data_IF_179100674481
#
_entry.id   IF_179100674481
#
_cell.length_a   1.000
_cell.length_b   1.000
_cell.length_c   1.000
_cell.angle_alpha   90.00
_cell.angle_beta   90.00
_cell.angle_gamma   90.00
#
_symmetry.space_group_name_H-M   'P 1'
#
loop_
_entity.id
_entity.type
_entity.pdbx_description
1 polymer ?
#
# COMPACT_ATOMS: atom_id res chain seq x y z
N UNK A 1 1.83 32.99 10.81
CA UNK A 1 0.80 34.39 10.55
C UNK A 1 0.60 34.17 8.75
N UNK A 2 0.94 33.63 8.04
CA UNK A 2 0.42 32.59 6.56
C UNK A 2 -0.72 32.63 6.52
N UNK A 3 -0.58 30.95 7.28
CA UNK A 3 -1.70 30.41 7.16
C UNK A 3 -3.53 30.76 7.51
N UNK A 4 -3.44 32.13 8.13
CA UNK A 4 -4.62 32.82 8.59
C UNK A 4 -5.07 33.79 7.63
N UNK A 5 -4.25 33.71 6.44
CA UNK A 5 -4.86 34.59 5.14
C UNK A 5 -4.65 34.16 3.77
N UNK A 6 -4.78 32.24 3.88
CA UNK A 6 -4.71 32.02 2.59
C UNK A 6 -6.28 30.54 3.27
N UNK A 7 -6.46 30.43 1.99
CA UNK A 7 -7.82 29.51 1.89
C UNK A 7 -6.92 28.15 1.89
N UNK A 8 -7.13 27.00 2.73
CA UNK A 8 -6.24 25.92 2.82
C UNK A 8 -7.00 24.79 1.88
N UNK A 9 -7.00 24.79 0.50
CA UNK A 9 -7.53 23.37 0.02
C UNK A 9 -6.80 22.15 0.39
N UNK A 10 -7.52 20.99 0.96
CA UNK A 10 -7.01 19.85 0.85
C UNK A 10 -7.25 18.60 -0.08
N UNK A 11 -6.48 18.04 -0.86
CA UNK A 11 -6.67 17.58 -2.05
C UNK A 11 -6.10 15.90 -1.69
N UNK A 12 -7.36 15.49 -0.80
CA UNK A 12 -7.17 13.88 -0.70
C UNK A 12 -6.25 12.87 -1.64
N UNK A 13 -5.89 11.65 -1.07
CA UNK A 13 -5.02 11.02 -2.12
C UNK A 13 -6.09 9.99 -3.08
N UNK A 14 -5.83 10.06 -4.40
CA UNK A 14 -6.88 8.28 -4.95
C UNK A 14 -6.83 7.29 -4.82
N UNK A 15 -8.12 6.47 -5.06
CA UNK A 15 -8.01 5.42 -4.59
C UNK A 15 -7.48 4.60 -5.91
N UNK A 16 -7.18 3.47 -5.50
CA UNK A 16 -6.73 2.46 -6.64
C UNK A 16 -7.88 2.87 -8.43
N UNK A 17 -8.99 2.18 -7.94
CA UNK A 17 -10.04 2.64 -9.48
C UNK A 17 -9.78 3.98 -9.69
N UNK A 18 -9.99 5.27 -9.13
CA UNK A 18 -9.28 6.69 -9.49
C UNK A 18 -8.65 6.26 -10.35
N UNK A 19 -7.28 5.99 -9.60
CA UNK A 19 -5.93 5.98 -10.75
C UNK A 19 -5.87 5.13 -11.85
N UNK A 20 -6.44 3.90 -12.01
CA UNK A 20 -6.95 3.51 -13.34
C UNK A 20 -7.92 4.38 -13.79
N UNK A 21 -8.79 4.96 -13.78
CA UNK A 21 -9.67 5.80 -14.39
C UNK A 21 -8.72 6.87 -15.27
N UNK A 22 -8.24 7.78 -14.05
CA UNK A 22 -6.73 8.48 -14.30
C UNK A 22 -5.88 8.24 -15.57
N UNK A 23 -5.14 7.20 -15.43
CA UNK A 23 -4.28 6.62 -16.20
C UNK A 23 -4.86 6.44 -17.37
N UNK A 24 -6.33 5.85 -17.71
CA UNK A 24 -6.81 5.49 -18.82
C UNK A 24 -7.38 6.63 -19.54
N UNK A 25 -7.90 7.49 -19.24
CA UNK A 25 -8.42 8.93 -19.76
C UNK A 25 -7.37 10.13 -19.66
N UNK A 26 -6.42 9.69 -19.10
CA UNK A 26 -5.40 10.99 -19.02
C UNK A 26 -3.69 10.78 -19.05
N UNK A 27 -3.38 10.17 -18.43
CA UNK A 27 -1.73 9.65 -18.67
C UNK A 27 -1.40 8.92 -19.52
N UNK A 28 -2.22 7.66 -20.05
CA UNK A 28 -2.01 6.53 -21.09
C UNK A 28 -1.93 7.53 -22.55
N UNK A 29 -2.93 8.46 -22.66
CA UNK A 29 -2.88 9.31 -24.07
C UNK A 29 -2.04 10.29 -24.49
N UNK A 30 -1.47 10.85 -23.00
CA UNK A 30 -0.10 11.92 -22.59
C UNK A 30 1.00 11.51 -22.87
N UNK A 31 1.13 9.95 -22.31
CA UNK A 31 2.36 9.51 -22.24
C UNK A 31 2.57 9.05 -23.74
N UNK A 32 1.63 8.30 -24.66
CA UNK A 32 1.40 8.06 -25.87
C UNK A 32 2.41 9.03 -26.64
N UNK A 33 1.28 10.32 -27.05
CA UNK A 33 1.91 11.37 -27.54
C UNK A 33 3.13 11.75 -27.19
N UNK A 34 3.60 11.79 -26.00
CA UNK A 34 4.95 12.62 -25.80
C UNK A 34 6.10 11.56 -26.21
N UNK A 35 5.31 10.24 -26.20
CA UNK A 35 6.47 9.15 -27.19
C UNK A 35 6.35 8.59 -28.47
N UNK A 36 5.63 9.33 -29.54
CA UNK A 36 5.25 8.84 -30.44
C UNK A 36 4.57 7.69 -31.02
N UNK A 37 4.00 7.04 -29.76
CA UNK A 37 3.08 6.34 -30.09
C UNK A 37 1.59 6.13 -30.45
N UNK A 38 1.23 5.58 -31.32
CA UNK A 38 -0.24 5.50 -31.78
C UNK A 38 -1.15 4.72 -30.65
N UNK A 39 -2.72 4.65 -30.35
CA UNK A 39 -3.38 3.83 -29.89
C UNK A 39 -3.65 2.57 -30.53
N UNK A 40 -2.90 2.31 -31.40
CA UNK A 40 -3.22 1.55 -32.31
C UNK A 40 -1.84 0.12 -31.78
N UNK A 41 -0.71 0.68 -31.63
CA UNK A 41 0.27 0.32 -31.40
C UNK A 41 0.99 -0.64 -30.14
N UNK A 42 0.35 0.04 -28.96
CA UNK A 42 -0.06 -0.04 -27.68
C UNK A 42 -0.59 -0.19 -27.64
N UNK A 43 -1.91 -1.15 -26.09
CA UNK A 43 -2.43 -1.57 -26.19
C UNK A 43 -1.79 -1.48 -23.88
N UNK A 44 -2.77 -1.12 -22.67
CA UNK A 44 -2.33 -1.30 -21.45
C UNK A 44 -3.31 -1.99 -21.01
N UNK A 45 -3.49 -2.93 -20.34
CA UNK A 45 -4.63 -3.65 -19.94
C UNK A 45 -5.05 -2.92 -18.60
N UNK A 46 -6.11 -2.79 -18.10
CA UNK A 46 -6.77 -2.35 -16.49
C UNK A 46 -5.83 -3.26 -15.31
N UNK A 47 -5.81 -4.57 -15.66
CA UNK A 47 -5.66 -5.36 -14.74
C UNK A 47 -3.23 -5.50 -14.43
N UNK A 48 -3.11 -4.64 -15.98
CA UNK A 48 -1.57 -4.29 -15.96
C UNK A 48 -1.38 -2.71 -15.09
N UNK A 49 -2.18 -2.09 -15.63
CA UNK A 49 -2.28 -1.05 -14.57
C UNK A 49 -2.71 -1.08 -13.31
N UNK A 50 -3.44 -1.89 -12.68
CA UNK A 50 -3.72 -2.09 -11.60
C UNK A 50 -2.42 -2.87 -10.86
N UNK A 51 -1.33 -3.61 -11.35
CA UNK A 51 -0.50 -3.81 -10.93
C UNK A 51 0.79 -2.71 -11.14
N UNK A 52 1.14 -2.15 -11.86
CA UNK A 52 1.66 -0.75 -11.82
C UNK A 52 1.37 -0.45 -10.55
N UNK A 53 0.20 0.38 -10.48
CA UNK A 53 -0.55 0.84 -8.90
C UNK A 53 0.13 -0.13 -7.82
N UNK A 54 -0.09 -1.17 -7.91
CA UNK A 54 0.06 -2.11 -6.34
C UNK A 54 1.74 -2.19 -6.17
N UNK A 55 2.42 -2.90 -7.60
CA UNK A 55 3.82 -3.29 -6.89
C UNK A 55 4.68 -2.14 -7.53
N UNK A 56 4.42 -1.14 -8.28
CA UNK A 56 5.42 -0.26 -9.02
C UNK A 56 5.22 0.93 -8.41
N UNK A 57 4.87 1.09 -7.64
CA UNK A 57 4.38 2.84 -6.96
C UNK A 57 3.82 2.36 -5.66
N UNK A 58 3.87 3.80 -4.79
CA UNK A 58 3.92 4.10 -3.89
C UNK A 58 3.69 5.44 -3.34
N UNK A 59 2.35 5.70 -3.80
CA UNK A 59 2.12 7.22 -3.93
C UNK A 59 0.40 8.13 -3.48
N UNK A 60 0.23 8.75 -2.78
CA UNK A 60 -1.78 9.12 -3.07
C UNK A 60 -1.78 9.99 -4.08
N UNK A 61 -0.83 10.35 -5.37
CA UNK A 61 -1.02 10.62 -6.67
C UNK A 61 -0.88 9.92 -7.38
N UNK A 62 -0.62 10.64 -8.39
CA UNK A 62 -0.56 9.47 -9.39
C UNK A 62 1.15 9.98 -10.54
N UNK A 63 2.32 11.06 -10.04
CA UNK A 63 3.00 11.10 -10.78
C UNK A 63 4.21 10.07 -10.78
N UNK A 64 4.24 9.24 -9.57
CA UNK A 64 4.90 7.83 -10.09
C UNK A 64 4.29 7.08 -11.28
N UNK A 65 3.25 7.01 -11.20
CA UNK A 65 2.37 6.09 -11.93
C UNK A 65 2.52 6.44 -13.39
N UNK A 66 2.34 7.79 -13.89
CA UNK A 66 3.00 8.54 -15.20
C UNK A 66 4.11 8.19 -15.32
N UNK A 67 5.68 8.30 -14.24
CA UNK A 67 6.64 7.47 -14.58
C UNK A 67 6.93 6.37 -15.39
N UNK A 68 6.39 5.43 -14.52
CA UNK A 68 6.22 4.27 -14.62
C UNK A 68 5.12 3.67 -16.46
N UNK A 69 4.20 4.58 -16.52
CA UNK A 69 3.81 4.51 -17.84
C UNK A 69 4.69 4.59 -18.75
N UNK A 70 4.91 5.73 -18.66
CA UNK A 70 5.92 6.19 -19.75
C UNK A 70 7.09 5.66 -19.83
N UNK A 71 7.70 4.91 -18.87
CA UNK A 71 9.08 4.08 -18.89
C UNK A 71 8.52 2.82 -19.83
N UNK A 72 7.39 1.98 -19.80
CA UNK A 72 6.48 1.08 -20.62
C UNK A 72 6.36 1.66 -21.89
N UNK A 73 5.88 2.86 -22.02
CA UNK A 73 5.88 3.57 -23.45
C UNK A 73 7.54 3.67 -23.98
N UNK A 74 8.39 4.12 -23.66
CA UNK A 74 9.27 4.14 -23.89
C UNK A 74 10.43 2.73 -24.51
N UNK A 75 9.96 1.87 -23.62
CA UNK A 75 10.36 0.52 -24.52
C UNK A 75 9.65 -0.48 -25.08
N UNK A 76 8.50 0.16 -24.86
CA UNK A 76 7.67 -0.70 -26.23
C UNK A 76 8.00 -0.12 -27.38
N UNK A 77 8.03 1.81 -27.48
CA UNK A 77 8.55 2.34 -28.59
C UNK A 77 9.82 1.67 -29.43
N UNK A 78 10.85 1.12 -28.51
CA UNK A 78 11.97 0.78 -29.01
C UNK A 78 11.98 -0.34 -29.34
N UNK A 79 11.12 -1.41 -28.73
CA UNK A 79 10.79 -3.35 -29.20
C UNK A 79 9.80 -2.69 -30.55
N UNK A 80 9.26 -2.14 -30.97
CA UNK A 80 8.18 -1.78 -31.97
C UNK A 80 9.54 -1.36 -33.28
N UNK A 81 10.28 -0.42 -33.29
CA UNK A 81 11.41 0.06 -33.90
C UNK A 81 12.34 -1.54 -34.56
N UNK A 82 12.52 -1.92 -33.09
CA UNK A 82 13.39 -2.73 -33.91
C UNK A 82 12.70 -3.96 -34.38
N UNK A 83 11.40 -4.25 -34.53
CA UNK A 83 10.71 -5.19 -35.19
C UNK A 83 10.29 -4.69 -36.42
N UNK A 84 10.35 -3.63 -36.98
CA UNK A 84 10.13 -2.75 -37.83
C UNK A 84 11.46 -3.18 -38.88
N UNK A 85 12.58 -2.54 -38.14
CA UNK A 85 13.83 -2.85 -38.84
C UNK A 85 14.47 -4.16 -39.18
N UNK A 86 14.01 -5.39 -38.63
CA UNK A 86 14.17 -6.91 -39.02
C UNK A 86 13.37 -7.27 -39.52
N UNK A 87 12.34 -6.33 -39.83
CA UNK A 87 11.45 -6.79 -40.79
C UNK A 87 11.77 -6.24 -42.25
N UNK A 88 12.11 -5.33 -41.96
CA UNK A 88 13.12 -4.37 -43.16
C UNK A 88 14.04 -5.25 -44.24
N UNK A 89 14.71 -5.60 -42.60
CA UNK A 89 16.19 -6.43 -43.41
C UNK A 89 15.78 -7.66 -44.10
N UNK A 90 14.27 -8.57 -43.70
CA UNK A 90 14.12 -9.84 -44.34
C UNK A 90 13.11 -9.50 -45.15
N UNK A 91 12.86 -8.36 -45.83
CA UNK A 91 11.96 -8.23 -46.98
C UNK A 91 12.91 -7.47 -47.89
N UNK A 92 14.12 -7.20 -47.93
CA UNK A 92 15.53 -6.71 -48.50
C UNK A 92 15.94 -7.99 -49.30
N UNK A 93 15.86 -8.90 -48.58
CA UNK A 93 16.53 -10.01 -49.20
C UNK A 93 15.99 -11.23 -50.40
N UNK A 94 14.13 -10.85 -50.02
CA UNK A 94 13.22 -11.61 -51.57
C UNK A 94 13.48 -10.83 -52.66
N UNK A 95 14.33 -9.71 -52.74
CA UNK A 95 14.50 -8.89 -54.23
C UNK A 95 15.41 -9.08 -55.38
N UNK A 96 15.80 -10.09 -55.19
CA UNK A 96 17.68 -10.37 -55.60
C UNK A 96 17.15 -11.17 -56.47
N UNK A 97 16.38 -11.74 -57.36
CA UNK A 97 16.78 -12.55 -58.44
C UNK A 97 15.90 -12.56 -59.58
N UNK A 98 15.57 -11.39 -60.56
CA UNK A 98 15.24 -11.59 -61.79
C UNK A 98 15.72 -10.63 -62.65
N UNK A 99 16.73 -11.27 -63.36
CA UNK A 99 17.51 -10.11 -64.78
C UNK A 99 16.53 -10.74 -65.79
N UNK A 100 15.81 -9.98 -66.53
CA UNK A 100 15.84 -9.61 -68.05
C UNK A 100 15.25 -8.67 -68.41
N UNK A 101 15.64 -7.91 -68.96
CA UNK A 101 15.12 -7.67 -70.65
C UNK A 101 14.61 -5.79 -70.20
N UNK A 102 15.16 -5.09 -71.10
CA UNK A 102 14.74 -4.14 -72.04
C UNK A 102 14.07 -2.62 -71.80
N UNK A 103 14.99 -2.27 -72.32
CA UNK A 103 15.33 0.00 -72.37
C UNK A 103 13.60 0.00 -72.91
N UNK A 104 13.18 1.27 -72.53
CA UNK A 104 12.82 2.14 -73.66
C UNK A 104 12.77 3.81 -72.59
N UNK A 105 13.51 4.74 -73.05
CA UNK A 105 13.80 6.16 -72.52
C UNK A 105 12.37 6.76 -72.47
N UNK A 106 12.04 7.95 -71.67
CA UNK A 106 11.83 9.07 -71.95
C UNK A 106 10.38 9.05 -71.07
N UNK A 107 10.20 10.30 -69.92
CA UNK A 107 10.65 11.66 -70.07
C UNK A 107 10.66 12.19 -68.49
N UNK A 108 11.35 13.63 -68.27
CA UNK A 108 11.25 14.14 -66.99
C UNK A 108 10.31 14.53 -66.77
N UNK A 109 9.65 14.50 -65.37
CA UNK A 109 9.82 16.36 -64.83
C UNK A 109 9.01 15.87 -62.81
N UNK A 110 10.25 16.75 -62.65
CA UNK A 110 10.33 17.29 -61.33
C UNK A 110 9.08 17.00 -60.26
N UNK A 111 9.61 17.21 -58.89
CA UNK A 111 8.94 17.69 -58.00
C UNK A 111 8.23 16.83 -56.93
N UNK A 112 8.26 16.34 -56.09
CA UNK A 112 8.38 17.02 -54.07
C UNK A 112 9.17 15.77 -53.77
N UNK A 113 9.76 16.36 -52.26
CA UNK A 113 10.16 15.32 -51.49
C UNK A 113 8.78 15.75 -50.50
N UNK A 114 8.18 14.78 -50.46
CA UNK A 114 6.92 14.32 -49.34
C UNK A 114 6.68 13.17 -48.95
N UNK A 115 7.55 12.57 -47.19
CA UNK A 115 6.77 11.65 -46.26
C UNK A 115 6.47 9.97 -47.09
N UNK A 116 8.01 9.29 -47.17
CA UNK A 116 7.99 7.67 -46.69
C UNK A 116 7.69 7.72 -45.23
N UNK A 117 5.95 7.80 -45.74
CA UNK A 117 5.03 7.30 -44.63
C UNK A 117 5.75 5.58 -44.70
N UNK A 118 6.45 5.22 -43.70
CA UNK A 118 6.46 3.74 -43.76
C UNK A 118 4.85 3.02 -43.29
N UNK A 119 4.52 2.49 -44.23
CA UNK A 119 3.30 2.15 -43.81
C UNK A 119 3.01 0.43 -43.30
N UNK A 120 3.45 0.87 -41.57
CA UNK A 120 3.87 -0.22 -40.88
C UNK A 120 1.92 -0.97 -41.01
N UNK A 121 1.77 -2.07 -41.52
CA UNK A 121 0.95 -3.28 -41.64
C UNK A 121 0.35 -3.10 -40.58
N UNK A 122 -0.88 -3.64 -40.16
CA UNK A 122 -2.26 -3.65 -39.01
C UNK A 122 -1.96 -4.48 -38.18
N UNK A 123 -0.57 -5.07 -38.09
CA UNK A 123 -0.74 -6.36 -37.20
C UNK A 123 0.51 -6.16 -36.35
N UNK A 124 1.03 -5.19 -35.96
CA UNK A 124 2.05 -5.31 -34.85
C UNK A 124 1.30 -4.16 -33.60
N UNK A 125 0.71 -5.07 -32.68
CA UNK A 125 -0.08 -4.08 -31.41
C UNK A 125 1.09 -5.13 -30.28
N UNK A 126 1.64 -4.27 -29.69
CA UNK A 126 1.97 -4.38 -28.01
C UNK A 126 0.66 -4.65 -27.20
N UNK A 127 0.82 -5.72 -26.63
CA UNK A 127 -0.14 -5.72 -25.33
C UNK A 127 0.30 -6.30 -24.09
N UNK A 128 0.50 -5.01 -23.04
CA UNK A 128 1.28 -5.25 -21.79
C UNK A 128 -0.01 -5.65 -20.39
N UNK A 129 0.42 -7.05 -20.31
CA UNK A 129 -0.44 -7.65 -19.23
C UNK A 129 0.53 -7.58 -17.96
N UNK A 130 -0.47 -8.12 -16.99
CA UNK A 130 0.59 -8.20 -15.71
C UNK A 130 1.46 -9.37 -15.44
N UNK A 131 1.37 -10.24 -16.83
CA UNK A 131 2.69 -11.39 -16.74
C UNK A 131 3.80 -11.00 -17.54
N UNK A 132 3.88 -9.91 -18.64
CA UNK A 132 4.80 -9.36 -19.49
C UNK A 132 5.48 -7.95 -18.51
N UNK A 133 4.72 -7.39 -17.39
CA UNK A 133 5.61 -6.39 -17.21
C UNK A 133 6.46 -6.14 -16.76
N UNK A 134 7.16 -7.16 -16.01
CA UNK A 134 8.39 -7.01 -15.20
C UNK A 134 9.46 -7.24 -16.90
N UNK A 135 9.24 -6.99 -18.18
CA UNK A 135 9.93 -6.58 -19.11
C UNK A 135 10.16 -5.29 -19.60
N UNK A 136 9.01 -4.68 -18.97
CA UNK A 136 9.04 -3.19 -18.93
C UNK A 136 9.85 -2.63 -17.82
N UNK A 137 8.96 -2.78 -16.46
CA UNK A 137 9.78 -2.41 -15.17
C UNK A 137 10.32 -3.10 -14.43
N UNK A 138 10.99 -4.42 -14.79
CA UNK A 138 11.56 -4.70 -13.81
C UNK A 138 10.79 -5.74 -12.80
N UNK A 139 11.33 -5.52 -11.81
CA UNK A 139 11.03 -6.82 -10.95
C UNK A 139 10.34 -5.69 -9.89
N UNK A 140 9.36 -6.09 -8.98
CA UNK A 140 8.22 -5.48 -8.34
C UNK A 140 9.05 -4.43 -7.08
N UNK A 141 8.51 -3.49 -7.36
CA UNK A 141 9.12 -2.74 -6.36
C UNK A 141 8.49 -2.72 -4.81
N UNK A 142 7.16 -2.87 -4.86
CA UNK A 142 6.80 -3.15 -3.56
C UNK A 142 5.78 -4.77 -2.86
N UNK A 143 5.64 -4.88 -2.12
CA UNK A 143 4.70 -5.89 -2.06
C UNK A 143 3.06 -5.41 -1.60
N UNK A 144 2.01 -6.28 -2.12
CA UNK A 144 0.69 -5.73 -1.79
C UNK A 144 -0.11 -6.99 -1.16
N UNK A 145 -0.76 -6.87 -0.35
CA UNK A 145 -1.37 -7.53 0.59
C UNK A 145 -0.75 -8.41 1.46
N UNK A 146 -0.41 -7.68 2.15
CA UNK A 146 1.09 -8.26 3.28
C UNK A 146 0.20 -8.96 4.52
N UNK A 147 -1.15 -8.80 4.50
CA UNK A 147 -1.89 -9.82 5.77
C UNK A 147 -1.07 -11.02 5.94
N UNK A 148 -0.69 -11.00 7.04
CA UNK A 148 0.03 -12.42 7.84
C UNK A 148 -1.05 -13.67 7.32
N UNK A 149 -0.87 -14.82 7.03
CA UNK A 149 -1.98 -15.72 6.74
C UNK A 149 -2.17 -16.42 8.15
N UNK A 150 -1.63 -16.07 9.37
CA UNK A 150 -2.34 -17.17 10.57
C UNK A 150 -2.66 -15.79 11.49
N UNK A 151 -3.28 -16.56 12.56
CA UNK A 151 -3.24 -15.32 13.57
C UNK A 151 -2.26 -16.39 14.83
N UNK A 152 -1.49 -14.61 15.18
CA UNK A 152 -0.01 -14.86 15.92
C UNK A 152 -0.12 -14.44 16.98
N UNK A 153 0.64 -14.88 18.24
CA UNK A 153 0.59 -14.43 19.28
C UNK A 153 1.87 -13.04 19.42
N UNK A 154 1.34 -12.10 19.78
CA UNK A 154 1.99 -11.06 20.04
C UNK A 154 2.55 -10.51 18.20
N UNK A 155 1.91 -10.53 17.32
CA UNK A 155 1.67 -9.79 15.90
C UNK A 155 0.39 -9.57 16.02
N UNK A 156 0.69 -7.88 15.56
CA UNK A 156 -0.98 -7.31 15.33
C UNK A 156 -0.69 -6.09 14.47
N UNK A 157 -1.66 -5.56 13.57
CA UNK A 157 -1.55 -5.17 12.07
C UNK A 157 -2.06 -3.65 12.90
N UNK A 158 -1.29 -2.92 12.77
CA UNK A 158 -1.75 -1.51 12.85
C UNK A 158 -1.59 -0.44 11.53
N UNK A 159 -2.12 0.51 10.88
CA UNK A 159 -2.19 1.80 10.44
C UNK A 159 -1.56 2.51 10.26
N UNK A 160 -0.74 3.51 9.68
CA UNK A 160 0.07 4.42 9.78
C UNK A 160 -0.12 5.40 8.44
N UNK A 161 0.06 6.87 9.04
CA UNK A 161 -0.41 7.58 7.13
C UNK A 161 1.25 8.36 7.40
N UNK A 162 1.40 8.23 5.91
CA UNK A 162 2.72 9.26 5.58
C UNK A 162 2.85 10.25 4.35
N UNK A 163 3.25 10.72 4.46
CA UNK A 163 3.52 11.83 3.05
C UNK A 163 2.98 11.12 1.68
N UNK A 164 3.33 9.91 1.70
CA UNK A 164 2.84 8.97 0.63
C UNK A 164 1.75 8.45 0.09
N UNK A 165 0.87 8.46 1.32
CA UNK A 165 -0.54 7.84 1.58
C UNK A 165 -0.45 6.96 2.87
N UNK A 166 -1.32 5.88 2.95
CA UNK A 166 -1.79 4.93 4.22
C UNK A 166 -0.83 3.86 3.61
N UNK A 167 -0.05 3.33 4.88
CA UNK A 167 0.67 2.20 4.97
C UNK A 167 0.20 1.15 6.06
N UNK A 168 0.38 0.00 5.94
CA UNK A 168 0.21 -1.11 7.00
C UNK A 168 1.29 -1.33 7.70
N UNK A 169 1.01 -1.46 9.14
CA UNK A 169 2.16 -1.17 10.17
C UNK A 169 1.94 -2.74 11.05
N UNK A 170 2.99 -3.50 11.12
CA UNK A 170 3.23 -4.41 12.11
C UNK A 170 3.97 -4.31 12.73
N UNK A 171 3.10 -4.30 14.39
CA UNK A 171 3.91 -4.33 15.73
C UNK A 171 4.27 -5.87 16.07
N UNK A 172 5.15 -6.39 16.14
CA UNK A 172 5.74 -7.50 16.94
C UNK A 172 5.96 -7.64 18.70
N UNK A 173 6.25 -8.19 19.20
CA UNK A 173 6.58 -8.54 20.46
C UNK A 173 6.77 -9.82 20.85
N UNK A 174 7.52 -9.81 21.90
CA UNK A 174 7.87 -11.31 22.38
C UNK A 174 8.54 -10.91 23.86
N UNK A 175 8.25 -11.98 24.48
CA UNK A 175 7.94 -12.15 25.95
C UNK A 175 9.78 -13.03 26.23
N UNK A 176 10.24 -12.52 27.26
CA UNK A 176 11.25 -13.46 27.51
C UNK A 176 11.73 -13.81 29.25
N UNK A 177 12.23 -14.65 30.10
CA UNK A 177 12.44 -14.40 31.41
C UNK A 177 13.35 -13.15 31.61
N UNK A 178 13.09 -12.66 32.70
CA UNK A 178 14.04 -11.33 33.00
C UNK A 178 13.73 -10.69 33.61
N UNK A 179 14.16 -9.19 33.89
CA UNK A 179 13.37 -8.39 35.70
C UNK A 179 12.63 -7.41 35.34
N UNK A 180 11.21 -7.52 34.39
CA UNK A 180 10.28 -6.43 34.04
C UNK A 180 10.54 -5.44 33.31
N UNK A 181 11.51 -5.48 32.46
CA UNK A 181 12.44 -4.52 31.45
C UNK A 181 11.59 -4.59 29.97
N UNK A 182 11.65 -3.67 29.38
CA UNK A 182 10.86 -3.22 28.05
C UNK A 182 11.89 -3.03 27.31
N UNK A 183 11.91 -3.28 25.95
CA UNK A 183 13.15 -3.14 25.16
C UNK A 183 12.10 -2.37 23.89
N UNK A 184 12.82 -1.56 23.24
CA UNK A 184 11.80 -1.22 21.37
C UNK A 184 13.31 -0.94 20.62
N UNK A 185 12.51 -1.44 19.50
CA UNK A 185 13.27 -1.33 18.59
C UNK A 185 12.47 -1.14 16.89
N UNK A 186 12.98 -0.60 16.07
CA UNK A 186 12.07 0.04 14.66
C UNK A 186 12.55 1.34 14.39
N UNK A 187 13.41 2.12 14.87
CA UNK A 187 13.39 3.32 14.70
C UNK A 187 12.60 4.11 14.94
N UNK A 188 11.77 4.11 16.23
CA UNK A 188 10.92 4.16 16.93
C UNK A 188 11.03 6.18 17.12
N UNK A 189 10.36 6.94 17.02
CA UNK A 189 10.65 8.27 17.96
C UNK A 189 10.06 7.92 18.83
N UNK A 190 10.50 9.35 19.52
CA UNK A 190 9.71 9.95 21.12
C UNK A 190 8.36 9.46 21.27
N UNK A 191 6.91 10.24 20.32
CA UNK A 191 5.70 9.92 20.84
C UNK A 191 5.60 8.43 20.74
N UNK A 192 5.65 7.33 19.74
CA UNK A 192 5.75 5.89 19.49
C UNK A 192 6.20 5.64 20.61
N UNK A 193 7.77 6.07 21.05
CA UNK A 193 8.09 4.62 22.25
C UNK A 193 7.28 5.82 23.68
N UNK A 194 6.77 6.83 24.17
CA UNK A 194 5.71 6.96 24.99
C UNK A 194 4.26 6.27 24.82
N UNK A 195 3.54 6.13 23.72
CA UNK A 195 3.03 5.15 23.47
C UNK A 195 2.97 3.72 24.24
N UNK A 196 4.34 3.31 23.85
CA UNK A 196 4.58 1.69 24.28
C UNK A 196 4.64 1.56 25.68
N UNK A 197 4.92 3.13 26.16
CA UNK A 197 4.99 2.85 27.89
C UNK A 197 3.62 3.20 28.05
N UNK A 198 3.20 3.73 27.32
CA UNK A 198 1.36 4.53 27.84
C UNK A 198 0.40 2.52 27.76
N UNK A 199 0.74 2.33 27.13
CA UNK A 199 0.12 1.21 26.82
C UNK A 199 0.93 -0.15 27.67
N UNK A 200 2.22 -0.31 28.02
CA UNK A 200 2.40 -1.39 29.04
C UNK A 200 1.11 -0.92 29.97
N UNK A 201 1.91 0.37 30.87
CA UNK A 201 0.97 1.09 31.92
C UNK A 201 -0.45 0.63 32.33
N UNK A 202 -1.64 0.58 31.05
CA UNK A 202 -2.43 0.05 31.16
C UNK A 202 -2.41 -1.12 31.37
N UNK A 203 -1.99 -2.34 30.84
CA UNK A 203 -1.51 -3.72 30.64
C UNK A 203 -1.66 -4.05 32.35
N UNK A 204 -0.57 -3.23 33.11
CA UNK A 204 0.12 -3.54 34.10
C UNK A 204 -1.06 -3.27 34.49
N UNK A 205 -2.48 -2.02 35.28
CA UNK A 205 -3.22 -1.66 35.37
C UNK A 205 -4.62 -2.67 35.55
N UNK A 206 -4.46 -3.42 34.48
CA UNK A 206 -5.79 -4.17 34.06
C UNK A 206 -5.33 -5.35 34.44
N UNK A 207 -4.39 -5.76 34.79
CA UNK A 207 -3.70 -6.89 34.81
C UNK A 207 -4.37 -8.15 35.19
N UNK A 208 -5.37 -7.81 36.50
CA UNK A 208 -6.33 -8.80 36.64
C UNK A 208 -7.18 -8.99 35.91
N UNK A 209 -7.98 -8.20 35.49
CA UNK A 209 -9.11 -8.34 34.43
C UNK A 209 -8.34 -8.91 32.87
N UNK A 210 -7.33 -8.86 32.40
CA UNK A 210 -7.00 -9.53 31.79
C UNK A 210 -6.82 -10.81 31.79
N UNK A 211 -6.58 -11.16 33.10
CA UNK A 211 -6.03 -12.99 33.65
C UNK A 211 -4.57 -13.07 33.73
N UNK A 212 -3.88 -11.79 33.59
CA UNK A 212 -2.19 -11.59 33.80
C UNK A 212 -2.08 -11.85 35.43
N UNK A 213 -1.42 -12.46 35.82
CA UNK A 213 -0.68 -12.49 37.01
C UNK A 213 0.49 -11.64 37.67
N UNK A 214 0.31 -10.68 38.15
CA UNK A 214 1.09 -9.45 38.77
C UNK A 214 2.59 -9.72 38.56
N UNK A 215 2.94 -10.62 39.28
CA UNK A 215 4.26 -11.36 38.80
C UNK A 215 5.18 -11.64 37.86
N UNK A 216 4.43 -11.54 36.73
CA UNK A 216 4.94 -11.59 35.37
C UNK A 216 5.50 -10.55 35.12
N UNK A 217 5.12 -9.54 35.38
CA UNK A 217 5.61 -8.29 35.19
C UNK A 217 7.07 -7.74 35.81
N UNK A 218 7.49 -8.34 36.81
CA UNK A 218 8.42 -8.51 37.39
C UNK A 218 9.23 -9.63 36.73
N UNK A 219 8.96 -10.45 36.36
CA UNK A 219 9.85 -11.61 36.06
C UNK A 219 10.32 -11.98 34.30
N UNK A 220 9.20 -11.05 33.89
CA UNK A 220 9.21 -11.14 32.11
C UNK A 220 9.41 -10.09 31.63
N UNK A 221 10.83 -9.69 30.66
CA UNK A 221 11.16 -9.10 30.30
C UNK A 221 10.57 -8.59 28.75
N UNK A 222 9.83 -7.64 28.11
CA UNK A 222 9.52 -7.55 26.97
C UNK A 222 10.24 -7.21 25.50
N UNK A 223 10.06 -7.36 24.67
CA UNK A 223 10.71 -6.61 23.37
C UNK A 223 9.52 -6.41 22.78
N UNK A 224 9.33 -5.30 22.42
CA UNK A 224 8.11 -4.43 21.34
C UNK A 224 9.48 -4.40 19.86
N UNK A 225 8.86 -4.78 18.61
CA UNK A 225 9.67 -4.20 17.59
C UNK A 225 8.89 -4.02 16.54
N UNK A 226 8.82 -3.08 16.10
CA UNK A 226 8.19 -2.79 14.60
C UNK A 226 9.11 -2.63 13.53
N UNK A 227 8.68 -3.74 12.59
CA UNK A 227 9.62 -3.94 11.14
C UNK A 227 9.95 -2.99 10.50
N UNK A 228 10.66 -2.45 9.65
CA UNK A 228 11.48 -1.78 8.20
C UNK A 228 11.75 -0.71 9.39
N UNK A 229 12.93 -0.96 9.87
CA UNK A 229 13.70 0.35 10.30
C UNK A 229 14.21 0.91 9.79
N UNK A 230 14.11 1.09 8.58
CA UNK A 230 14.91 2.13 7.04
C UNK A 230 13.95 3.05 7.11
N UNK A 231 13.00 3.38 7.79
CA UNK A 231 11.69 4.25 7.63
C UNK A 231 11.19 4.42 9.01
N UNK A 232 11.58 5.87 9.84
CA UNK A 232 11.41 6.46 11.02
C UNK A 232 9.56 6.57 10.75
N UNK A 233 9.62 5.91 12.27
CA UNK A 233 7.86 5.77 12.51
C UNK A 233 8.00 6.68 13.85
N UNK A 234 6.69 7.60 13.64
CA UNK A 234 6.47 8.40 14.87
C UNK A 234 5.15 8.74 14.96
N UNK A 235 4.14 9.08 16.20
CA UNK A 235 3.47 9.63 16.47
C UNK A 235 2.29 8.53 17.40
N UNK A 236 1.28 8.75 17.74
CA UNK A 236 0.49 8.37 18.92
C UNK A 236 -0.78 7.70 18.47
N UNK A 237 -1.07 7.34 17.20
CA UNK A 237 -1.66 6.40 16.42
C UNK A 237 -1.99 5.13 16.50
N UNK A 238 -1.08 4.16 17.08
CA UNK A 238 -0.18 2.95 17.15
C UNK A 238 -1.01 2.63 18.61
N UNK A 239 -0.90 3.38 19.35
CA UNK A 239 -1.48 3.04 20.93
C UNK A 239 -2.12 1.90 21.30
N UNK A 240 -3.51 1.86 20.52
CA UNK A 240 -4.46 0.60 21.11
C UNK A 240 -3.49 -0.39 20.25
N UNK A 241 -2.78 -0.74 19.23
CA UNK A 241 -2.20 -1.32 18.23
C UNK A 241 -1.25 -2.29 19.31
N UNK A 242 -0.18 -1.28 20.07
CA UNK A 242 1.22 -1.72 21.10
C UNK A 242 0.46 -1.89 22.02
N UNK A 243 -1.43 -1.46 22.62
CA UNK A 243 -1.86 -2.17 24.14
C UNK A 243 -2.27 -3.86 23.42
N UNK A 244 -2.92 -3.74 22.47
CA UNK A 244 -3.09 -5.27 21.66
C UNK A 244 -1.79 -6.25 21.55
N UNK A 245 -1.08 -5.83 21.42
CA UNK A 245 0.10 -6.72 21.31
C UNK A 245 0.67 -7.35 22.44
N UNK A 246 0.73 -6.21 23.26
CA UNK A 246 0.88 -6.66 24.79
C UNK A 246 0.43 -7.65 25.32
N UNK A 247 -1.06 -7.20 25.53
CA UNK A 247 -2.13 -8.38 26.14
C UNK A 247 -1.67 -9.53 25.42
N UNK A 248 -1.37 -9.62 24.12
CA UNK A 248 -1.71 -10.89 23.12
C UNK A 248 -0.56 -11.80 23.74
N UNK A 249 0.67 -10.90 23.93
CA UNK A 249 1.82 -11.95 24.31
C UNK A 249 1.81 -11.99 25.91
N UNK A 250 1.75 -11.57 26.68
CA UNK A 250 1.24 -11.71 28.04
C UNK A 250 0.15 -12.75 28.44
N UNK A 251 -0.93 -12.58 27.77
CA UNK A 251 -2.37 -13.84 27.65
C UNK A 251 -2.01 -14.96 27.36
N UNK A 252 -1.69 -14.62 25.92
CA UNK A 252 -1.07 -15.91 24.95
C UNK A 252 -1.97 -16.05 23.77
N UNK A 253 -2.91 -15.60 24.08
CA UNK A 253 -3.99 -14.95 23.04
C UNK A 253 -3.47 -14.68 21.74
N UNK A 254 -3.68 -15.25 20.79
CA UNK A 254 -3.90 -14.73 19.14
C UNK A 254 -4.47 -13.72 18.72
N UNK A 255 -3.89 -12.90 17.93
CA UNK A 255 -4.36 -11.68 17.15
C UNK A 255 -4.79 -12.07 16.00
N UNK A 256 -6.11 -11.52 15.67
CA UNK A 256 -6.43 -11.75 14.57
C UNK A 256 -6.13 -11.24 12.96
N UNK A 257 -4.95 -11.92 12.19
CA UNK A 257 -5.05 -11.18 11.30
C UNK A 257 -5.65 -10.89 10.21
N UNK A 258 -6.64 -10.68 10.05
CA UNK A 258 -7.72 -10.36 9.13
C UNK A 258 -8.27 -8.72 9.91
N UNK A 259 -7.57 -8.65 11.02
CA UNK A 259 -7.81 -6.87 12.02
C UNK A 259 -6.84 -6.09 11.87
N UNK A 260 -7.08 -4.75 11.30
CA UNK A 260 -5.86 -3.83 11.25
C UNK A 260 -6.90 -2.34 12.32
N UNK A 261 -5.91 -2.03 13.21
CA UNK A 261 -6.52 -1.20 13.64
C UNK A 261 -5.85 0.03 13.85
N UNK A 262 -6.46 1.45 14.55
CA UNK A 262 -5.32 2.79 14.87
C UNK A 262 -5.84 3.53 15.88
N UNK A 263 -5.83 3.85 16.66
CA UNK A 263 -6.16 4.78 17.63
C UNK A 263 -5.09 5.30 18.69
N UNK A 264 -4.90 6.87 19.07
CA UNK A 264 -4.35 6.64 20.51
C UNK A 264 -5.03 6.18 21.81
N UNK A 265 -3.83 5.96 22.55
CA UNK A 265 -4.57 5.30 23.84
C UNK A 265 -4.37 6.12 25.26
N UNK A 266 -5.27 6.53 26.46
CA UNK A 266 -4.66 6.89 27.66
C UNK A 266 -4.82 5.99 28.57
N UNK A 267 -4.18 6.53 29.73
CA UNK A 267 -3.90 6.01 30.88
C UNK A 267 -5.38 4.91 31.69
N UNK A 268 -6.08 5.99 30.92
CA UNK A 268 -7.39 5.14 31.63
C UNK A 268 -8.36 4.62 30.46
N UNK A 269 -7.12 3.61 29.64
CA UNK A 269 -7.92 2.56 28.38
C UNK A 269 -9.13 3.06 27.42
N UNK A 270 -8.93 4.53 27.31
CA UNK A 270 -9.99 5.62 26.28
C UNK A 270 -9.16 5.09 25.33
N UNK A 271 -9.99 5.32 23.91
CA UNK A 271 -9.60 5.66 22.27
C UNK A 271 -9.75 6.81 21.94
N UNK A 272 -8.68 7.45 21.48
CA UNK A 272 -8.66 9.13 21.32
C UNK A 272 -8.83 8.69 19.62
N UNK A 273 -9.74 10.22 18.88
CA UNK A 273 -9.15 10.50 17.34
C UNK A 273 -8.04 10.41 17.00
N UNK A 274 -7.78 10.47 15.32
CA UNK A 274 -6.32 9.55 15.13
C UNK A 274 -7.07 10.69 13.68
N UNK A 275 -5.51 11.46 13.09
CA UNK A 275 -5.95 11.47 11.63
C UNK A 275 -5.89 10.99 10.49
N UNK A 276 -5.94 11.43 9.48
CA UNK A 276 -5.45 10.10 8.04
C UNK A 276 -6.24 9.30 7.84
N UNK A 277 -7.49 9.50 8.36
CA UNK A 277 -8.25 7.80 8.45
C UNK A 277 -8.70 7.61 7.26
N UNK A 278 -8.48 8.50 5.92
CA UNK A 278 -9.19 8.16 4.43
C UNK A 278 -7.99 7.10 3.91
N UNK A 279 -6.73 7.46 3.81
CA UNK A 279 -5.37 7.55 3.54
C UNK A 279 -5.09 5.69 4.20
N UNK A 280 -5.48 5.53 5.55
CA UNK A 280 -5.73 4.30 6.66
C UNK A 280 -6.21 3.32 6.04
N UNK A 281 -7.26 3.54 5.94
CA UNK A 281 -8.59 2.78 5.49
C UNK A 281 -8.07 2.13 3.92
N UNK A 282 -7.61 2.96 3.27
CA UNK A 282 -7.29 2.56 2.05
C UNK A 282 -6.04 1.66 1.78
N UNK A 283 -4.74 1.76 3.21
CA UNK A 283 -3.95 1.07 3.31
C UNK A 283 -4.89 -0.63 3.20
N UNK A 284 -5.66 -0.11 4.65
CA UNK A 284 -5.58 -1.76 5.09
C UNK A 284 -6.43 -2.51 3.96
N UNK A 285 -7.26 -1.41 2.88
CA UNK A 285 -8.39 -2.73 2.21
C UNK A 285 -7.45 -2.93 0.76
N UNK A 286 -6.00 -2.12 0.56
CA UNK A 286 -5.14 -2.95 -0.06
C UNK A 286 -4.24 -3.61 0.11
N UNK A 287 -4.03 -3.79 1.84
CA UNK A 287 -3.65 -4.93 2.36
C UNK A 287 -4.38 -6.03 2.38
N UNK A 288 -5.54 -6.12 1.98
CA UNK A 288 -6.61 -7.34 2.22
C UNK A 288 -7.08 -7.46 3.75
N UNK A 289 -7.16 -6.71 4.49
CA UNK A 289 -7.85 -6.49 5.66
C UNK A 289 -9.33 -6.83 5.52
N UNK A 290 -9.76 -7.78 6.61
CA UNK A 290 -11.53 -7.38 6.60
C UNK A 290 -12.30 -6.58 7.83
N UNK A 291 -11.43 -6.03 8.57
CA UNK A 291 -11.86 -5.68 9.66
C UNK A 291 -11.11 -4.50 10.27
N UNK A 292 -11.46 -3.23 10.49
CA UNK A 292 -10.26 -1.85 11.30
C UNK A 292 -11.45 -1.50 11.96
N UNK A 293 -10.24 -1.54 13.30
CA UNK A 293 -10.92 -0.69 14.39
C UNK A 293 -9.92 0.52 14.47
N UNK A 294 -11.80 1.30 14.50
CA UNK A 294 -11.18 2.95 14.55
C UNK A 294 -11.67 3.92 16.21
N UNK A 295 -11.35 4.98 16.64
CA UNK A 295 -11.52 5.51 17.57
C UNK A 295 -13.45 5.97 16.98
N UNK A 296 -13.90 5.89 18.46
CA UNK A 296 -15.35 6.34 17.91
C UNK A 296 -15.50 8.02 17.46
N UNK A 297 -14.33 8.52 17.96
CA UNK A 297 -13.89 10.05 17.82
C UNK A 297 -14.12 10.36 16.14
N UNK A 298 -13.62 9.43 15.82
CA UNK A 298 -13.53 9.31 14.27
C UNK A 298 -14.86 8.89 13.09
N UNK A 299 -16.23 8.98 13.85
CA UNK A 299 -17.10 8.41 13.37
C UNK A 299 -17.72 9.38 12.29
N UNK A 300 -17.85 10.68 12.41
CA UNK A 300 -18.09 11.64 11.44
C UNK A 300 -17.17 11.67 10.59
N UNK A 301 -15.85 11.12 10.33
CA UNK A 301 -15.15 10.93 9.27
C UNK A 301 -15.48 9.78 7.84
N UNK A 302 -16.11 8.49 8.42
CA UNK A 302 -16.80 8.36 8.07
C UNK A 302 -17.61 8.59 6.69
N UNK A 303 -18.77 9.93 6.82
CA UNK A 303 -19.31 10.16 5.71
C UNK A 303 -18.14 10.80 4.65
N UNK A 304 -17.35 10.81 4.72
CA UNK A 304 -16.22 11.35 3.25
C UNK A 304 -15.35 10.57 3.33
N UNK A 305 -15.82 9.36 3.59
CA UNK A 305 -14.98 7.96 2.56
C UNK A 305 -15.43 7.55 1.34
N UNK A 306 -14.78 6.92 0.54
CA UNK A 306 -14.91 5.91 -0.90
C UNK A 306 -16.19 4.89 -0.31
N UNK A 307 -18.00 4.82 -1.40
CA UNK A 307 -18.10 3.91 -1.08
C UNK A 307 -17.33 2.39 -0.89
N UNK A 308 -16.26 2.48 -1.76
CA UNK A 308 -15.63 0.54 -2.06
C UNK A 308 -14.88 0.61 -0.93
N UNK A 309 -14.70 1.72 -0.01
CA UNK A 309 -14.53 1.13 1.68
C UNK A 309 -14.92 0.96 2.55
N UNK A 310 -16.26 1.64 2.45
CA UNK A 310 -17.34 1.19 3.18
C UNK A 310 -18.20 0.21 2.98
N UNK A 311 -17.99 -0.19 1.35
CA UNK A 311 -18.68 -2.09 0.98
C UNK A 311 -17.89 -2.93 1.67
N UNK A 312 -16.23 -2.90 0.91
CA UNK A 312 -15.31 -3.46 1.57
C UNK A 312 -14.70 -4.03 3.03
N UNK A 313 -14.64 -3.02 3.55
CA UNK A 313 -14.13 -3.36 4.86
C UNK A 313 -15.45 -2.97 5.92
N UNK A 314 -15.45 -3.69 7.15
CA UNK A 314 -16.13 -4.03 7.99
C UNK A 314 -14.99 -3.19 9.29
N UNK A 315 -15.75 -1.50 9.45
CA UNK A 315 -15.18 -0.56 10.54
C UNK A 315 -15.99 -1.09 11.49
N UNK A 316 -15.10 -0.92 12.76
CA UNK A 316 -15.87 -1.03 14.12
C UNK A 316 -15.18 0.07 14.93
N UNK A 317 -16.30 0.74 15.98
CA UNK A 317 -16.09 1.97 16.62
C UNK A 317 -15.32 1.57 17.84
N UNK A 318 -14.49 1.93 18.09
CA UNK A 318 -13.95 2.04 19.91
C UNK A 318 -14.19 2.74 20.57
N UNK A 319 -14.36 3.13 22.14
CA UNK A 319 -14.63 4.02 22.99
C UNK A 319 -13.15 3.85 23.63
N UNK A 320 -13.15 2.36 23.87
CA UNK A 320 -12.09 1.44 25.08
C UNK A 320 -11.33 0.96 24.64
N UNK A 321 -10.25 0.44 25.26
CA UNK A 321 -9.45 -1.02 25.03
C UNK A 321 -10.16 -2.21 25.36
N UNK A 322 -11.79 -1.70 26.06
CA UNK A 322 -11.87 -3.86 25.80
C UNK A 322 -12.75 -4.08 24.72
N UNK A 323 -13.04 -2.78 23.86
CA UNK A 323 -13.95 -2.79 22.60
C UNK A 323 -12.96 -2.70 21.23
N UNK A 324 -11.89 -2.87 21.28
CA UNK A 324 -10.72 -3.24 20.70
C UNK A 324 -10.31 -4.59 20.66
N UNK A 325 -10.25 -5.37 22.66
CA UNK A 325 -9.79 -6.32 22.31
C UNK A 325 -11.12 -7.74 21.59
N UNK A 326 -11.75 -6.96 22.51
CA UNK A 326 -13.25 -8.04 21.66
C UNK A 326 -13.43 -8.58 20.13
N UNK A 327 -12.62 -7.41 20.17
CA UNK A 327 -12.41 -7.66 18.26
C UNK A 327 -11.50 -7.92 17.55
N UNK A 328 -10.20 -7.99 18.06
CA UNK A 328 -9.32 -8.33 17.99
C UNK A 328 -8.70 -9.78 18.05
N UNK A 329 -8.65 -9.79 19.40
CA UNK A 329 -8.33 -11.34 19.95
C UNK A 329 -9.14 -12.58 19.48
N UNK A 330 -8.37 -13.59 18.75
CA UNK A 330 -9.40 -14.52 18.75
C UNK A 330 -10.15 -15.37 19.52
N UNK A 331 -9.63 -15.17 20.71
CA UNK A 331 -10.91 -15.49 21.78
C UNK A 331 -10.92 -14.22 23.07
N UNK A 332 -11.99 -13.95 23.56
CA UNK A 332 -11.56 -13.72 25.25
C UNK A 332 -10.84 -13.63 26.28
N UNK A 333 -10.27 -12.59 26.74
CA UNK A 333 -9.64 -12.63 27.79
C UNK A 333 -10.21 -13.27 29.09
N UNK A 334 -9.53 -14.07 29.92
CA UNK A 334 -10.44 -14.80 30.99
C UNK A 334 -9.98 -13.98 32.28
N UNK A 335 -10.43 -13.45 32.95
CA UNK A 335 -10.15 -12.44 34.10
C UNK A 335 -9.62 -13.83 35.21
N UNK A 336 -8.81 -12.77 36.22
CA UNK A 336 -8.28 -13.44 37.59
C UNK A 336 -9.34 -14.32 37.93
N UNK A 337 -9.45 -15.05 38.89
CA UNK A 337 -10.54 -14.87 39.58
C UNK A 337 -9.91 -13.76 41.33
N UNK A 338 -10.95 -13.63 41.61
CA UNK A 338 -10.56 -13.08 42.70
C UNK A 338 -10.56 -13.87 44.10
N UNK A 339 -9.68 -14.03 44.54
CA UNK A 339 -9.48 -15.00 45.90
C UNK A 339 -10.51 -14.28 46.98
N UNK A 340 -11.59 -14.46 46.99
CA UNK A 340 -12.38 -13.66 48.33
C UNK A 340 -11.64 -14.37 49.88
N UNK A 341 -10.52 -13.70 50.29
CA UNK A 341 -10.04 -13.79 50.72
C UNK A 341 -11.20 -13.46 52.49
N UNK A 342 -11.99 -14.08 52.90
CA UNK A 342 -13.04 -14.50 54.02
C UNK A 342 -11.99 -13.93 55.36
#
# INVERSE_FOLDING_TARGET
PLLDRMEIIRMDGYTEQEKIEIAKRHLIPKVFKENAIKPTELFITDDAIRDVIRYYTSESGVRNLERELATIARKSAKELLLDSEKKAEKGGKSAGRSRNGTVNEKTANEKTAADEHIAVTADEHITVTPDNLNKYLGIKKFHFGVREEKNLVGVTTGLAWTEVGGDILFIEAVDMPGKGVIKQTGKLGEVMKESIDTAYSVVRSHAQALGIHPDVFEKTDVHVHVPEGAIPKDGPSAGITMYTTLVSVFTKIPVRSDVAMTGEITLQGRVLPIGGLKEKLLSALRGGIKTVIIPKGNEKDLAELPEIVKNELKIVLAENVNDVLAVALEHPVTPLKTDTVH
#
